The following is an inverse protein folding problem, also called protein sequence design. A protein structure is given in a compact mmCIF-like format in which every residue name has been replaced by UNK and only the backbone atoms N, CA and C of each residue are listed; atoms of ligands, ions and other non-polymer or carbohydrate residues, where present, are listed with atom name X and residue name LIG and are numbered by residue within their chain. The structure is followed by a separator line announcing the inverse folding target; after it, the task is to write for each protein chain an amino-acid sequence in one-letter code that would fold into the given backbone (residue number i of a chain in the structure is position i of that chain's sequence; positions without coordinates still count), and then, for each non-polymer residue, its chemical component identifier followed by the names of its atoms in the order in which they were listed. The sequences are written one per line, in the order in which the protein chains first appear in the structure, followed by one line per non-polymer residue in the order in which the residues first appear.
data_IF_762514421524
#
_entry.id   IF_762514421524
#
_cell.length_a   1.000
_cell.length_b   1.000
_cell.length_c   1.000
_cell.angle_alpha   90.00
_cell.angle_beta   90.00
_cell.angle_gamma   90.00
#
_symmetry.space_group_name_H-M   'P 1'
#
loop_
_entity.id
_entity.type
_entity.pdbx_description
1 polymer ?
#
# COMPACT_ATOMS: atom_id res chain seq x y z
N UNK A 1 -22.75 3.71 -21.80
CA UNK A 1 -22.26 3.89 -22.92
C UNK A 1 -21.17 4.46 -22.61
N UNK A 2 -19.70 3.91 -23.64
CA UNK A 2 -17.92 4.35 -23.63
C UNK A 2 -18.17 5.74 -22.95
N UNK A 3 -16.99 5.93 -22.53
CA UNK A 3 -16.74 7.03 -21.81
C UNK A 3 -15.23 7.76 -22.28
N UNK A 4 -14.80 8.59 -22.26
CA UNK A 4 -13.25 9.07 -22.38
C UNK A 4 -12.85 9.47 -20.96
N UNK A 5 -11.77 8.92 -20.62
CA UNK A 5 -11.43 8.87 -18.62
C UNK A 5 -9.76 8.85 -18.82
N UNK A 6 -9.80 9.73 -18.10
CA UNK A 6 -8.15 10.06 -17.93
C UNK A 6 -7.80 9.97 -16.46
N UNK A 7 -6.80 9.01 -16.41
CA UNK A 7 -6.19 8.52 -15.16
C UNK A 7 -4.22 9.63 -14.97
N UNK A 8 -4.10 10.13 -13.81
CA UNK A 8 -3.28 10.81 -13.17
C UNK A 8 -2.51 9.72 -12.32
N UNK A 9 -1.66 9.25 -12.72
CA UNK A 9 -0.57 8.30 -11.74
C UNK A 9 -0.86 6.86 -12.21
N UNK A 10 0.19 6.36 -12.77
CA UNK A 10 0.82 4.94 -12.64
C UNK A 10 1.20 3.88 -12.24
N UNK A 11 0.93 4.41 -10.50
CA UNK A 11 1.26 3.64 -10.14
C UNK A 11 -0.08 2.33 -9.90
N UNK A 12 0.12 1.31 -9.37
CA UNK A 12 -0.54 0.21 -8.85
C UNK A 12 -2.20 0.21 -8.76
N UNK A 13 -2.41 1.64 -8.33
CA UNK A 13 -3.76 1.80 -7.92
C UNK A 13 -4.48 2.68 -9.27
N UNK A 14 -3.55 3.49 -10.00
CA UNK A 14 -3.76 3.59 -11.56
C UNK A 14 -3.70 2.78 -12.57
N UNK A 15 -3.12 1.89 -12.21
CA UNK A 15 -2.90 0.26 -13.09
C UNK A 15 -4.25 -0.24 -13.38
N UNK A 16 -4.52 -0.86 -11.88
CA UNK A 16 -5.49 -1.28 -11.51
C UNK A 16 -7.06 -0.57 -12.01
N UNK A 17 -7.00 0.57 -11.75
CA UNK A 17 -8.45 1.62 -12.42
C UNK A 17 -8.34 1.18 -13.89
N UNK A 18 -7.22 1.57 -14.60
CA UNK A 18 -6.90 1.94 -15.88
C UNK A 18 -7.88 0.35 -16.56
N UNK A 19 -7.26 -0.87 -16.00
CA UNK A 19 -7.32 -2.28 -16.09
C UNK A 19 -9.19 -2.65 -16.35
N UNK A 20 -9.41 -2.29 -15.39
CA UNK A 20 -11.04 -2.14 -14.76
C UNK A 20 -11.79 -1.35 -15.90
N UNK A 21 -11.79 -0.29 -16.30
CA UNK A 21 -12.27 0.67 -17.26
C UNK A 21 -12.06 0.29 -18.49
N UNK A 22 -10.94 -0.47 -18.91
CA UNK A 22 -10.51 -0.65 -20.72
C UNK A 22 -11.60 -2.31 -20.73
N UNK A 23 -11.48 -3.20 -19.78
CA UNK A 23 -12.36 -3.57 -19.86
C UNK A 23 -14.00 -3.23 -19.63
N UNK A 24 -14.28 -2.34 -19.29
CA UNK A 24 -15.88 -2.44 -19.39
C UNK A 24 -16.02 -1.22 -20.31
N UNK A 25 -14.85 -1.38 -21.34
CA UNK A 25 -15.18 -0.67 -22.81
C UNK A 25 -14.83 1.00 -22.86
N UNK A 26 -14.37 1.66 -21.92
CA UNK A 26 -14.15 2.72 -21.49
C UNK A 26 -12.92 2.99 -22.27
N UNK A 27 -13.08 4.17 -23.03
CA UNK A 27 -11.36 4.82 -23.42
C UNK A 27 -10.44 5.75 -22.45
N UNK A 28 -9.36 4.84 -22.27
CA UNK A 28 -8.59 5.46 -21.13
C UNK A 28 -7.29 5.67 -21.55
N UNK A 29 -7.14 6.68 -21.60
CA UNK A 29 -5.64 7.01 -21.08
C UNK A 29 -4.73 7.40 -19.69
N UNK A 30 -3.73 7.13 -19.51
CA UNK A 30 -3.37 6.97 -18.42
C UNK A 30 -1.92 8.09 -18.43
N UNK A 31 -1.94 8.95 -17.39
CA UNK A 31 -0.73 9.49 -17.59
C UNK A 31 0.38 9.62 -16.70
N UNK A 32 1.82 9.29 -16.46
CA UNK A 32 2.45 8.34 -15.68
C UNK A 32 3.86 9.40 -16.13
N UNK A 33 4.28 10.18 -14.89
CA UNK A 33 5.86 10.70 -14.74
C UNK A 33 7.23 10.12 -15.30
N UNK A 34 7.25 9.04 -14.53
CA UNK A 34 7.54 7.79 -14.79
C UNK A 34 7.35 6.56 -15.13
N UNK A 35 7.88 6.44 -16.35
CA UNK A 35 7.10 4.97 -17.26
C UNK A 35 7.71 4.08 -16.28
N UNK A 36 9.09 4.11 -16.05
CA UNK A 36 9.64 2.91 -15.41
C UNK A 36 9.22 2.33 -13.44
N UNK A 37 8.42 3.59 -13.49
CA UNK A 37 8.01 3.61 -12.13
C UNK A 37 8.99 3.27 -10.95
N UNK A 38 10.07 3.72 -11.40
CA UNK A 38 11.27 3.67 -10.09
C UNK A 38 11.23 4.01 -9.28
N UNK A 39 10.74 5.41 -8.52
CA UNK A 39 10.52 5.92 -7.54
C UNK A 39 8.82 5.50 -6.78
N UNK A 40 8.07 4.64 -7.56
CA UNK A 40 6.58 4.68 -7.50
C UNK A 40 6.68 3.29 -6.29
N UNK A 41 5.98 3.81 -5.10
CA UNK A 41 5.55 2.78 -4.05
C UNK A 41 5.47 1.48 -4.30
N UNK A 42 4.79 1.40 -5.61
CA UNK A 42 4.00 0.01 -6.21
C UNK A 42 5.33 -0.80 -6.27
N UNK A 43 6.48 -0.89 -6.99
CA UNK A 43 7.60 -1.09 -7.34
C UNK A 43 8.46 -1.78 -6.26
N UNK A 44 8.33 -1.33 -5.61
CA UNK A 44 9.49 -1.45 -4.14
C UNK A 44 8.19 -2.05 -2.94
N UNK A 45 7.26 -2.22 -2.96
CA UNK A 45 6.29 -2.88 -2.22
C UNK A 45 6.63 -4.36 -2.02
N UNK A 46 6.41 -4.55 -0.63
CA UNK A 46 6.74 -6.15 0.18
C UNK A 46 5.85 -7.20 -0.69
N UNK A 47 4.81 -7.37 -1.68
CA UNK A 47 4.31 -8.02 -2.48
C UNK A 47 2.94 -8.53 -1.88
N UNK A 48 3.06 -7.96 -0.60
CA UNK A 48 1.82 -8.76 0.37
C UNK A 48 0.31 -8.66 0.20
N UNK A 49 -0.39 -9.17 0.14
CA UNK A 49 -2.03 -9.14 0.25
C UNK A 49 -2.72 -10.02 1.20
N UNK A 50 -3.11 -8.86 2.01
CA UNK A 50 -3.19 -9.24 3.51
C UNK A 50 -4.64 -8.78 4.17
N UNK A 51 -5.49 -9.65 3.87
CA UNK A 51 -6.65 -9.57 4.73
C UNK A 51 -6.69 -9.47 6.23
N UNK A 52 -5.73 -10.08 6.83
CA UNK A 52 -4.85 -9.74 8.07
C UNK A 52 -4.78 -8.36 8.98
N UNK A 53 -4.68 -7.75 7.57
CA UNK A 53 -4.62 -6.13 7.99
C UNK A 53 -5.94 -5.39 8.51
N UNK A 54 -6.41 -5.58 9.09
CA UNK A 54 -7.94 -5.15 8.74
C UNK A 54 -8.06 -3.91 10.23
N UNK A 55 -6.59 -3.89 10.86
CA UNK A 55 -6.35 -2.82 12.13
C UNK A 55 -5.87 -1.52 10.88
N UNK A 56 -6.74 0.07 11.49
CA UNK A 56 -6.02 0.68 10.78
C UNK A 56 -4.59 1.35 11.27
N UNK A 57 -3.90 2.30 10.46
CA UNK A 57 -2.54 2.75 10.78
C UNK A 57 -2.97 3.77 12.23
N UNK A 58 -4.19 4.50 12.02
CA UNK A 58 -4.09 5.29 13.17
C UNK A 58 -5.18 4.22 14.58
N UNK A 59 -4.22 3.40 15.29
CA UNK A 59 -4.61 2.87 16.02
C UNK A 59 -3.98 3.11 17.82
N UNK A 60 -4.47 2.59 18.90
CA UNK A 60 -4.24 3.08 20.05
C UNK A 60 -2.67 2.70 20.50
N UNK A 61 -1.91 3.19 21.06
CA UNK A 61 -0.69 2.68 21.45
C UNK A 61 0.37 3.39 20.40
N UNK A 62 -0.04 3.87 19.34
CA UNK A 62 0.64 3.60 18.17
C UNK A 62 2.00 5.12 18.16
N UNK A 63 1.23 5.89 18.41
CA UNK A 63 1.75 7.62 19.26
C UNK A 63 3.25 7.07 20.17
N UNK A 64 2.08 6.59 21.51
CA UNK A 64 3.38 6.47 22.43
C UNK A 64 4.48 5.54 22.36
N UNK A 65 4.25 4.62 21.12
CA UNK A 65 5.42 3.29 20.84
C UNK A 65 6.18 4.48 19.51
N UNK A 66 5.96 5.06 18.96
CA UNK A 66 6.41 6.29 17.64
C UNK A 66 7.18 7.59 18.34
N UNK A 67 6.90 7.50 20.00
CA UNK A 67 7.65 8.56 20.38
C UNK A 67 9.09 7.95 21.02
N UNK A 68 8.68 6.48 21.97
CA UNK A 68 10.12 5.62 22.34
C UNK A 68 10.93 5.49 21.23
N UNK A 69 10.36 5.29 19.75
CA UNK A 69 11.53 4.58 18.68
C UNK A 69 12.29 6.31 18.01
N UNK A 70 11.76 7.34 18.30
CA UNK A 70 12.38 8.55 18.07
C UNK A 70 13.65 8.76 18.59
N UNK A 71 13.71 8.39 19.73
CA UNK A 71 15.34 8.15 20.55
C UNK A 71 16.51 7.23 19.72
N UNK A 72 15.69 5.98 18.70
CA UNK A 72 16.41 5.07 18.58
C UNK A 72 17.10 5.57 16.73
N UNK A 73 17.73 6.17 16.76
CA UNK A 73 18.73 5.96 15.30
C UNK A 73 18.37 4.73 13.81
N UNK A 74 18.22 3.61 14.57
CA UNK A 74 17.70 2.32 13.63
C UNK A 74 16.40 2.00 14.21
N UNK A 75 15.34 2.68 14.73
CA UNK A 75 13.99 2.19 15.06
C UNK A 75 13.28 2.39 13.57
N UNK A 76 12.33 1.21 13.43
CA UNK A 76 11.77 1.42 11.85
C UNK A 76 10.38 2.13 12.10
N UNK A 77 10.37 3.22 12.93
CA UNK A 77 9.48 4.46 13.17
C UNK A 77 10.11 5.85 13.43
N UNK A 78 10.36 7.21 11.97
CA UNK A 78 10.30 8.02 12.97
C UNK A 78 9.49 9.36 12.44
N UNK A 79 9.12 10.11 12.51
CA UNK A 79 9.12 11.61 12.65
C UNK A 79 9.52 12.81 12.20
N UNK A 80 9.97 12.83 11.03
CA UNK A 80 10.83 13.85 10.74
C UNK A 80 10.32 15.16 11.10
N UNK A 81 11.02 15.93 12.35
CA UNK A 81 10.66 17.35 12.70
C UNK A 81 11.07 18.62 11.61
N UNK A 82 9.73 18.97 11.31
CA UNK A 82 9.70 20.45 10.38
C UNK A 82 8.86 21.50 10.61
N UNK A 83 8.67 22.36 10.59
CA UNK A 83 7.60 23.36 10.52
C UNK A 83 7.06 23.09 9.36
N UNK A 84 5.93 23.11 9.20
CA UNK A 84 4.57 22.72 8.57
C UNK A 84 3.37 22.28 9.20
N UNK A 85 2.83 23.50 8.68
CA UNK A 85 1.29 23.74 8.75
C UNK A 85 0.81 22.18 8.48
N UNK A 86 0.80 21.61 7.80
CA UNK A 86 0.58 20.74 6.49
C UNK A 86 0.77 19.47 7.45
N UNK A 87 1.63 19.38 7.96
CA UNK A 87 2.22 18.00 8.94
C UNK A 87 1.58 18.22 10.96
N UNK A 88 1.47 19.37 10.38
CA UNK A 88 0.63 19.78 12.26
C UNK A 88 -0.69 19.48 12.21
N UNK A 89 -1.38 19.60 11.33
CA UNK A 89 -2.70 18.97 10.71
C UNK A 89 -2.56 17.92 10.92
N UNK A 90 -1.99 17.16 10.17
CA UNK A 90 -1.90 16.02 9.99
C UNK A 90 -1.90 15.03 11.12
N UNK A 91 -0.59 14.99 12.01
CA UNK A 91 -0.22 15.04 13.61
C UNK A 91 -1.56 14.84 14.54
N UNK A 92 -2.54 15.81 14.61
CA UNK A 92 -3.89 16.67 15.04
C UNK A 92 -4.49 15.41 14.46
N UNK A 93 -4.73 15.55 13.33
CA UNK A 93 -6.32 14.57 12.93
C UNK A 93 -5.48 12.85 13.19
N UNK A 94 -4.26 12.86 12.82
CA UNK A 94 -4.07 11.07 13.32
C UNK A 94 -4.35 10.92 14.89
N UNK A 95 -3.78 11.62 15.66
CA UNK A 95 -4.29 11.69 17.25
C UNK A 95 -5.30 11.20 17.37
N UNK A 96 -6.16 12.09 16.52
CA UNK A 96 -7.61 12.54 16.70
C UNK A 96 -8.69 10.87 16.34
N UNK A 97 -7.86 10.70 15.71
CA UNK A 97 -7.95 8.90 15.55
C UNK A 97 -7.64 7.71 15.76
N UNK A 98 -6.19 7.89 16.57
CA UNK A 98 -5.75 7.11 17.41
C UNK A 98 -6.32 6.48 18.50
N UNK A 99 -7.87 5.66 18.50
CA UNK A 99 -8.79 5.80 19.09
C UNK A 99 -9.36 3.99 19.04
N UNK A 100 -9.51 3.45 20.08
CA UNK A 100 -10.54 2.00 19.69
C UNK A 100 -11.64 2.13 19.29
N UNK A 101 -12.62 3.22 19.82
CA UNK A 101 -13.40 3.75 19.29
C UNK A 101 -13.12 3.47 17.50
N UNK A 102 -11.91 4.39 16.55
CA UNK A 102 -11.71 4.65 15.26
C UNK A 102 -11.86 2.78 14.61
N UNK A 103 -10.98 2.36 15.70
CA UNK A 103 -10.81 0.95 15.06
C UNK A 103 -11.60 -0.04 14.70
N UNK A 104 -12.89 0.17 15.78
CA UNK A 104 -13.48 -0.58 15.75
C UNK A 104 -14.53 0.32 14.83
N UNK A 105 -14.96 1.29 14.26
CA UNK A 105 -16.07 1.37 13.20
C UNK A 105 -15.42 0.90 12.21
N UNK A 106 -13.99 0.82 11.49
CA UNK A 106 -13.20 0.79 10.53
C UNK A 106 -12.41 -0.22 10.16
N UNK A 107 -12.28 -1.46 11.33
CA UNK A 107 -11.96 -2.99 10.64
C UNK A 107 -12.64 -3.74 10.29
N UNK A 108 -14.35 -3.15 9.96
CA UNK A 108 -15.34 -4.31 9.09
C UNK A 108 -14.99 -3.69 7.51
N UNK A 109 -14.82 -2.40 7.58
CA UNK A 109 -15.22 -1.95 6.14
C UNK A 109 -13.55 -2.53 5.51
N UNK A 110 -12.66 -2.73 6.33
CA UNK A 110 -11.04 -2.63 6.14
C UNK A 110 -11.12 -4.53 5.79
N UNK A 111 -11.20 -4.95 6.39
CA UNK A 111 -11.67 -6.57 5.92
C UNK A 111 -12.10 -6.58 4.89
N UNK A 112 -13.46 -6.06 4.93
CA UNK A 112 -14.46 -6.13 3.61
C UNK A 112 -13.57 -6.06 2.45
N UNK A 113 -12.75 -4.56 2.33
CA UNK A 113 -12.00 -4.13 1.20
C UNK A 113 -10.71 -5.26 1.11
N UNK A 114 -10.36 -6.05 2.29
CA UNK A 114 -8.85 -6.59 2.13
C UNK A 114 -9.42 -8.31 1.36
N UNK A 115 -10.64 -8.63 1.59
CA UNK A 115 -11.13 -9.81 0.94
C UNK A 115 -11.33 -10.09 -0.27
N UNK A 116 -12.16 -8.65 -0.43
CA UNK A 116 -12.76 -8.80 -1.78
C UNK A 116 -11.80 -8.72 -2.84
N UNK A 117 -10.78 -7.73 -2.27
CA UNK A 117 -9.26 -7.47 -3.11
C UNK A 117 -8.70 -8.87 -3.27
N UNK A 118 -8.75 -9.27 -2.48
CA UNK A 118 -7.91 -10.58 -2.85
C UNK A 118 -8.45 -11.70 -3.36
N UNK A 119 -10.01 -12.08 -3.55
CA UNK A 119 -10.68 -12.35 -4.37
C UNK A 119 -10.35 -11.77 -6.34
N UNK A 120 -10.40 -10.57 -6.25
CA UNK A 120 -9.90 -9.83 -7.70
C UNK A 120 -8.65 -10.48 -7.58
N UNK A 121 -7.63 -10.17 -6.91
CA UNK A 121 -6.46 -10.39 -7.34
C UNK A 121 -6.42 -12.17 -7.40
N UNK A 122 -6.96 -13.16 -6.91
CA UNK A 122 -7.31 -14.42 -7.49
C UNK A 122 -7.20 -14.31 -9.06
N UNK A 123 -8.93 -13.42 -8.89
CA UNK A 123 -9.20 -13.79 -10.22
C UNK A 123 -7.92 -12.81 -11.51
N UNK A 124 -7.64 -12.12 -11.16
CA UNK A 124 -6.64 -11.57 -12.20
C UNK A 124 -5.18 -12.33 -12.29
N UNK A 125 -4.69 -12.78 -11.47
CA UNK A 125 -3.61 -13.99 -11.62
C UNK A 125 -4.11 -14.96 -12.77
N UNK A 126 -5.27 -15.57 -12.50
CA UNK A 126 -5.94 -16.39 -13.26
C UNK A 126 -5.97 -15.57 -15.21
N UNK A 127 -6.38 -14.31 -15.20
CA UNK A 127 -6.61 -13.85 -16.27
C UNK A 127 -5.59 -13.18 -16.66
N UNK A 128 -4.48 -13.31 -16.06
CA UNK A 128 -3.43 -12.29 -16.87
C UNK A 128 -2.08 -13.31 -16.36
N UNK A 129 -1.98 -13.70 -15.91
CA UNK A 129 -1.35 -15.25 -16.39
C UNK A 129 -0.07 -14.44 -15.04
N UNK A 130 -0.41 -14.27 -13.97
CA UNK A 130 1.24 -13.75 -13.09
C UNK A 130 1.44 -14.80 -11.81
N UNK A 131 2.32 -14.80 -11.34
CA UNK A 131 2.04 -15.79 -10.07
C UNK A 131 1.69 -15.19 -9.16
N UNK A 132 0.71 -15.82 -8.52
CA UNK A 132 0.49 -15.36 -7.11
C UNK A 132 0.14 -16.55 -5.84
N UNK A 133 1.38 -16.49 -5.18
CA UNK A 133 1.45 -17.31 -3.90
C UNK A 133 0.34 -17.55 -2.80
N UNK A 134 -0.67 -18.52 -2.73
CA UNK A 134 -1.68 -18.46 -1.61
C UNK A 134 -1.35 -19.30 -0.61
N UNK A 135 0.18 -19.43 0.33
CA UNK A 135 0.45 -20.03 1.04
C UNK A 135 0.31 -19.45 2.78
N UNK A 136 -0.51 -18.67 2.94
CA UNK A 136 -0.43 -17.39 4.37
C UNK A 136 1.21 -16.55 4.29
N UNK A 137 0.96 -15.78 5.35
CA UNK A 137 1.69 -14.73 6.01
C UNK A 137 1.71 -15.35 7.14
N UNK A 138 3.40 -15.43 7.86
CA UNK A 138 3.66 -15.63 9.04
C UNK A 138 3.81 -14.34 9.74
N UNK A 139 3.60 -13.86 10.77
CA UNK A 139 3.76 -13.09 11.76
C UNK A 139 4.49 -13.57 12.84
N UNK A 140 5.94 -13.29 12.79
CA UNK A 140 7.22 -14.00 13.88
C UNK A 140 7.24 -12.88 14.56
N UNK A 141 7.51 -13.75 15.88
CA UNK A 141 7.74 -12.96 17.07
C UNK A 141 8.86 -13.88 17.75
N UNK A 142 9.56 -12.81 18.58
CA UNK A 142 10.93 -12.97 19.14
C UNK A 142 10.91 -13.45 21.16
N UNK A 143 9.37 -12.65 21.14
CA UNK A 143 9.31 -12.04 22.30
C UNK A 143 8.12 -12.97 23.07
N UNK A 144 8.16 -13.54 23.84
CA UNK A 144 6.81 -14.16 24.40
C UNK A 144 5.33 -13.18 25.03
N UNK A 145 5.92 -11.94 24.81
CA UNK A 145 5.13 -10.72 24.91
C UNK A 145 3.91 -10.50 23.97
N UNK A 146 5.26 -10.55 22.90
CA UNK A 146 5.49 -10.09 21.29
C UNK A 146 3.72 -11.33 20.86
N UNK A 147 4.30 -12.58 21.23
CA UNK A 147 3.50 -13.26 20.71
C UNK A 147 2.19 -13.31 21.15
N UNK A 148 1.43 -13.13 22.64
CA UNK A 148 0.87 -12.86 23.10
C UNK A 148 -0.47 -11.62 22.82
N UNK A 149 0.58 -10.38 22.00
CA UNK A 149 -0.16 -9.16 21.87
C UNK A 149 -0.63 -9.88 20.39
N UNK A 150 0.26 -10.51 19.30
CA UNK A 150 -0.47 -10.66 18.08
C UNK A 150 -1.81 -12.42 18.16
N UNK A 151 -1.10 -13.05 19.68
CA UNK A 151 -2.58 -13.91 19.84
C UNK A 151 -3.83 -13.57 19.80
N UNK A 152 -4.07 -12.44 21.02
CA UNK A 152 -5.31 -11.47 21.03
C UNK A 152 -5.49 -10.52 19.67
N UNK A 153 -4.58 -10.28 18.78
CA UNK A 153 -5.21 -9.98 17.32
C UNK A 153 -5.48 -11.19 16.77
N UNK A 154 -5.06 -12.40 16.72
CA UNK A 154 -5.10 -13.27 16.01
C UNK A 154 -7.05 -13.89 16.61
N UNK A 155 -7.02 -13.66 18.09
CA UNK A 155 -8.28 -14.12 18.46
C UNK A 155 -9.69 -13.11 18.04
N UNK A 156 -8.92 -11.85 18.29
CA UNK A 156 -10.19 -11.09 17.50
C UNK A 156 -10.56 -10.93 16.00
N UNK A 157 -9.35 -11.56 15.68
CA UNK A 157 -9.49 -11.70 13.83
C UNK A 157 -10.49 -12.59 13.90
N UNK A 158 -10.93 -13.48 14.37
CA UNK A 158 -11.71 -14.67 14.29
C UNK A 158 -13.09 -13.67 14.79
N UNK A 159 -13.53 -13.00 15.67
CA UNK A 159 -14.38 -12.82 15.45
C UNK A 159 -15.25 -11.07 14.57
N UNK A 160 -14.26 -11.46 13.73
CA UNK A 160 -14.24 -10.85 11.98
C UNK A 160 -14.67 -11.98 10.94
N UNK A 161 -14.63 -13.25 11.13
CA UNK A 161 -14.66 -14.50 10.41
C UNK A 161 -13.37 -13.89 9.40
N UNK A 162 -12.05 -13.58 10.17
CA UNK A 162 -10.58 -13.94 9.49
C UNK A 162 -10.09 -15.54 10.24
N UNK A 163 -9.47 -15.95 9.40
CA UNK A 163 -8.67 -17.24 10.19
C UNK A 163 -7.27 -16.95 10.68
N UNK A 164 -6.95 -17.31 11.41
CA UNK A 164 -5.64 -16.96 12.33
C UNK A 164 -5.33 -18.30 13.14
N UNK A 165 -3.96 -18.95 12.94
CA UNK A 165 -3.59 -19.60 13.88
C UNK A 165 -2.19 -19.45 15.26
N UNK A 166 -2.52 -19.18 15.80
CA UNK A 166 -1.14 -19.54 16.60
C UNK A 166 -0.16 -20.99 16.72
N UNK A 167 1.06 -20.57 15.90
CA UNK A 167 2.10 -21.70 15.83
C UNK A 167 3.17 -21.62 16.97
N UNK A 168 3.01 -22.75 17.25
CA UNK A 168 4.48 -22.75 17.96
C UNK A 168 5.72 -23.09 17.83
N UNK A 169 6.95 -23.75 17.79
CA UNK A 169 8.05 -23.99 17.28
C UNK A 169 8.08 -25.19 16.15
N UNK A 170 7.43 -25.87 16.84
CA UNK A 170 7.25 -26.70 16.03
C UNK A 170 5.75 -26.83 14.97
N UNK A 171 4.72 -26.14 14.83
CA UNK A 171 4.46 -25.88 13.53
C UNK A 171 4.88 -25.00 12.66
N UNK A 172 5.78 -24.02 13.34
CA UNK A 172 6.61 -23.42 12.26
C UNK A 172 7.62 -24.37 11.67
N UNK A 173 8.17 -25.01 11.80
CA UNK A 173 9.11 -25.46 11.14
C UNK A 173 8.38 -26.56 10.37
N UNK A 174 6.86 -27.15 10.42
CA UNK A 174 6.17 -27.64 9.23
C UNK A 174 5.74 -26.74 8.45
N UNK A 175 5.35 -25.22 8.60
CA UNK A 175 5.00 -24.38 7.54
C UNK A 175 6.57 -23.57 6.59
N UNK A 176 7.69 -23.82 7.27
CA UNK A 176 8.92 -22.97 6.76
C UNK A 176 10.21 -24.55 7.10
N UNK A 177 10.36 -25.10 6.35
CA UNK A 177 10.83 -26.48 6.68
C UNK A 177 12.53 -27.09 6.41
N UNK A 178 12.27 -25.65 5.34
CA UNK A 178 13.74 -25.25 4.43
C UNK A 178 14.12 -23.87 4.87
N UNK A 179 13.85 -23.34 6.12
CA UNK A 179 14.08 -22.37 6.60
C UNK A 179 14.36 -21.83 8.21
N UNK A 180 15.43 -21.84 8.59
CA UNK A 180 15.65 -21.63 9.84
C UNK A 180 15.52 -20.38 10.07
N UNK A 181 14.63 -20.82 11.50
CA UNK A 181 13.52 -19.39 11.56
C UNK A 181 13.68 -19.01 13.42
N UNK A 182 14.56 -17.96 13.83
CA UNK A 182 14.50 -17.60 15.65
C UNK A 182 13.14 -16.60 15.66
N UNK A 183 12.73 -17.82 16.57
CA UNK A 183 10.99 -17.41 16.47
C UNK A 183 10.64 -18.03 17.94
N UNK A 184 10.22 -17.14 18.92
CA UNK A 184 9.65 -17.96 20.07
C UNK A 184 8.12 -19.05 19.66
N UNK A 185 7.37 -17.63 18.74
CA UNK A 185 6.28 -18.62 17.91
C UNK A 185 5.84 -17.96 16.67
N UNK A 186 4.55 -18.17 16.17
CA UNK A 186 3.95 -17.05 14.64
C UNK A 186 2.48 -17.41 14.72
N UNK A 187 1.96 -16.42 14.46
CA UNK A 187 0.48 -16.14 14.43
C UNK A 187 0.59 -16.40 11.98
N UNK A 188 0.33 -17.47 11.99
CA UNK A 188 0.18 -17.80 10.35
C UNK A 188 -1.53 -17.81 10.00
N UNK A 189 -1.56 -16.46 9.09
CA UNK A 189 -2.45 -16.25 8.58
C UNK A 189 -2.72 -16.70 7.21
N UNK A 190 -3.70 -17.84 6.66
CA UNK A 190 -3.79 -18.62 5.39
C UNK A 190 -4.57 -18.29 4.42
N UNK A 191 -5.09 -16.87 4.94
CA UNK A 191 -5.89 -16.58 4.16
C UNK A 191 -5.27 -15.09 3.14
N UNK A 192 -4.11 -14.77 3.66
CA UNK A 192 -2.94 -13.76 2.66
C UNK A 192 -2.18 -14.43 1.73
N UNK A 193 -1.60 -13.63 1.11
CA UNK A 193 -1.06 -14.28 -0.20
C UNK A 193 0.40 -13.01 -0.19
N UNK A 194 1.05 -13.30 -1.42
CA UNK A 194 2.31 -12.67 -1.99
C UNK A 194 1.90 -12.97 -3.41
N UNK A 195 2.41 -11.53 -4.12
CA UNK A 195 3.35 -11.47 -5.18
C UNK A 195 4.29 -10.56 -5.39
N UNK A 196 5.03 -10.99 -6.79
CA UNK A 196 5.89 -10.23 -7.30
C UNK A 196 5.10 -8.56 -7.91
N UNK A 197 5.45 -7.55 -7.34
CA UNK A 197 4.64 -6.56 -7.88
C UNK A 197 5.29 -6.12 -9.38
N UNK A 198 6.47 -6.31 -9.63
CA UNK A 198 6.95 -6.39 -11.18
C UNK A 198 6.05 -6.77 -11.74
N UNK A 199 5.76 -8.22 -11.49
CA UNK A 199 4.96 -9.31 -12.68
C UNK A 199 3.31 -8.52 -12.28
N UNK A 200 3.12 -8.39 -11.55
CA UNK A 200 1.63 -7.58 -11.09
C UNK A 200 1.63 -6.61 -12.11
N UNK A 201 2.27 -5.69 -11.69
CA UNK A 201 2.28 -4.44 -12.58
C UNK A 201 2.39 -4.86 -14.32
N UNK A 202 2.95 -5.91 -14.53
CA UNK A 202 3.34 -5.44 -15.93
C UNK A 202 1.93 -6.31 -16.93
N UNK A 203 1.78 -7.22 -16.08
CA UNK A 203 0.35 -7.83 -15.75
C UNK A 203 -0.21 -7.48 -16.66
N UNK A 204 -0.97 -5.72 -15.62
CA UNK A 204 -1.67 -5.14 -15.60
C UNK A 204 -1.78 -4.00 -17.18
N UNK A 205 -0.74 -3.79 -17.32
CA UNK A 205 0.07 -2.74 -18.69
C UNK A 205 -0.23 -3.69 -19.64
N UNK A 206 0.36 -4.58 -19.56
CA UNK A 206 0.08 -5.85 -20.70
C UNK A 206 -1.79 -5.85 -21.06
N UNK A 207 -2.60 -6.11 -20.31
CA UNK A 207 -4.08 -5.79 -20.21
C UNK A 207 -4.52 -4.79 -20.81
N UNK A 208 -3.86 -3.49 -20.23
CA UNK A 208 -4.61 -2.12 -20.30
C UNK A 208 -3.97 -1.97 -22.28
N UNK A 209 -3.31 -2.28 -22.35
CA UNK A 209 -2.81 -2.44 -23.87
C UNK A 209 -3.58 -2.90 -25.02
N UNK A 210 -3.85 -4.34 -24.37
CA UNK A 210 -4.62 -5.52 -25.46
C UNK A 210 -5.87 -5.16 -25.46
N UNK A 211 -6.02 -4.24 -23.99
CA UNK A 211 -7.87 -3.48 -24.21
C UNK A 211 -7.99 -2.04 -24.54
N UNK A 212 -6.68 -1.54 -25.33
CA UNK A 212 -7.09 -0.23 -26.27
C UNK A 212 -6.62 0.89 -25.22
N UNK A 213 -6.02 0.71 -24.01
CA UNK A 213 -5.80 1.81 -23.09
C UNK A 213 -4.42 2.22 -23.83
N UNK A 214 -4.61 3.46 -23.72
CA UNK A 214 -3.29 4.63 -23.93
C UNK A 214 -2.32 4.97 -22.54
N UNK A 215 -1.07 4.74 -22.52
CA UNK A 215 0.10 5.50 -21.85
C UNK A 215 0.74 6.74 -22.20
N UNK A 216 0.72 7.86 -21.99
CA UNK A 216 1.23 8.56 -21.49
C UNK A 216 2.17 9.56 -20.33
N UNK A 217 3.38 9.63 -21.22
CA UNK A 217 4.46 9.70 -20.21
C UNK A 217 4.32 11.55 -19.82
N UNK A 218 4.48 11.86 -19.45
CA UNK A 218 4.34 13.46 -18.31
C UNK A 218 3.85 13.70 -17.16
N UNK A 219 4.37 14.51 -16.45
CA UNK A 219 4.07 14.85 -14.49
C UNK A 219 2.78 16.24 -15.34
N UNK A 220 1.70 15.77 -14.48
CA UNK A 220 0.33 16.82 -14.25
C UNK A 220 0.85 17.54 -13.39
N UNK A 221 0.77 19.27 -13.47
CA UNK A 221 1.22 19.96 -12.62
C UNK A 221 -0.24 20.77 -12.69
N UNK A 222 -1.04 20.93 -13.23
CA UNK A 222 -1.93 22.06 -13.18
C UNK A 222 -3.69 20.91 -13.53
N UNK A 223 -4.52 21.83 -12.83
CA UNK A 223 -5.82 21.34 -13.02
C UNK A 223 -6.72 22.28 -13.18
N UNK A 224 -7.70 22.69 -14.51
CA UNK A 224 -8.28 23.61 -14.53
C UNK A 224 -9.72 23.16 -14.65
N UNK A 225 -10.25 23.93 -13.44
CA UNK A 225 -11.76 23.64 -12.93
C UNK A 225 -12.94 24.64 -13.41
N UNK A 226 -13.78 24.40 -14.02
CA UNK A 226 -14.88 25.49 -14.07
C UNK A 226 -15.83 25.01 -14.84
N UNK A 227 -17.26 25.69 -13.96
CA UNK A 227 -18.57 25.50 -13.25
C UNK A 227 -18.98 24.53 -12.74
N UNK A 228 -18.27 23.69 -11.61
CA UNK A 228 -17.85 22.65 -11.03
C UNK A 228 -17.73 21.41 -11.65
N UNK A 229 -16.82 21.46 -13.01
CA UNK A 229 -15.76 20.55 -13.48
C UNK A 229 -15.00 20.93 -13.60
N UNK A 230 -13.78 19.93 -13.84
CA UNK A 230 -12.17 19.52 -13.86
C UNK A 230 -12.82 19.50 -15.93
N UNK A 231 -12.00 20.73 -16.65
CA UNK A 231 -12.47 20.84 -17.51
C UNK A 231 -10.95 20.15 -18.89
N UNK A 232 -9.70 20.04 -17.75
CA UNK A 232 -8.32 19.82 -18.62
C UNK A 232 -7.54 19.63 -17.36
N UNK A 233 -6.69 18.72 -17.81
CA UNK A 233 -5.18 18.86 -16.64
C UNK A 233 -4.43 18.97 -17.95
N UNK A 234 -3.12 19.38 -17.21
CA UNK A 234 -1.86 20.35 -18.22
C UNK A 234 -0.54 19.99 -17.81
N UNK A 235 -0.05 19.38 -18.28
CA UNK A 235 1.74 18.76 -17.93
C UNK A 235 2.50 19.38 -17.90
N UNK A 236 3.32 19.39 -17.40
CA UNK A 236 4.75 20.26 -17.24
C UNK A 236 5.63 20.80 -18.41
N UNK A 237 5.22 19.85 -19.35
CA UNK A 237 5.83 19.83 -20.84
C UNK A 237 4.40 21.04 -21.42
N UNK A 238 3.14 21.39 -21.02
CA UNK A 238 2.35 22.26 -21.30
C UNK A 238 1.24 21.72 -22.32
N UNK A 239 1.20 20.34 -22.83
CA UNK A 239 0.26 19.95 -23.03
C UNK A 239 -1.09 19.84 -22.28
N UNK A 240 -2.03 19.58 -22.87
CA UNK A 240 -3.20 19.90 -22.14
C UNK A 240 -4.22 18.74 -22.60
N UNK A 241 -4.72 18.02 -21.61
CA UNK A 241 -5.79 16.89 -21.93
C UNK A 241 -7.43 17.25 -21.42
N UNK A 242 -8.22 16.67 -22.26
CA UNK A 242 -9.58 17.05 -21.83
C UNK A 242 -9.96 15.46 -21.54
N UNK A 243 -11.33 14.94 -20.55
CA UNK A 243 -11.74 13.89 -20.39
C UNK A 243 -13.08 14.05 -19.79
N UNK A 244 -13.81 13.35 -20.18
CA UNK A 244 -15.16 13.10 -19.23
C UNK A 244 -15.14 12.78 -17.55
N UNK A 245 -14.16 11.75 -17.84
CA UNK A 245 -14.31 12.14 -16.42
C UNK A 245 -12.38 11.71 -15.70
N UNK A 246 -12.08 12.13 -14.33
CA UNK A 246 -10.77 12.11 -14.74
C UNK A 246 -10.38 11.24 -13.41
N UNK A 247 -9.48 10.40 -13.06
CA UNK A 247 -9.01 9.91 -11.71
C UNK A 247 -7.65 10.32 -11.12
N UNK A 248 -7.64 10.66 -10.08
CA UNK A 248 -6.22 11.09 -9.62
C UNK A 248 -5.53 9.88 -8.62
N UNK A 249 -4.71 9.12 -9.00
CA UNK A 249 -4.42 7.96 -8.37
C UNK A 249 -2.62 8.42 -8.44
N UNK A 250 -2.08 9.57 -8.27
CA UNK A 250 -1.15 10.26 -8.05
C UNK A 250 0.29 9.56 -6.55
N UNK A 251 -0.70 8.95 -5.81
CA UNK A 251 -0.07 8.91 -4.46
C UNK A 251 -0.24 10.32 -3.57
N UNK A 252 1.19 10.29 -3.19
CA UNK A 252 1.22 11.16 -2.00
C UNK A 252 1.23 12.80 -2.75
N UNK A 253 1.61 12.96 -4.12
CA UNK A 253 1.22 13.96 -5.01
C UNK A 253 -0.09 14.35 -5.67
N UNK A 254 -1.06 14.25 -5.28
CA UNK A 254 -2.79 13.69 -5.60
C UNK A 254 -2.96 15.17 -4.68
N UNK A 255 -2.54 15.43 -3.20
CA UNK A 255 -2.66 16.50 -2.78
C UNK A 255 -2.63 17.75 -2.93
N UNK A 256 -1.48 17.91 -3.91
CA UNK A 256 -1.13 19.35 -4.34
C UNK A 256 -2.23 19.39 -6.19
N UNK A 257 -2.27 18.25 -6.51
CA UNK A 257 -3.56 18.94 -7.62
C UNK A 257 -4.58 18.59 -6.81
N UNK A 258 -5.20 17.90 -6.20
CA UNK A 258 -6.61 18.23 -5.46
C UNK A 258 -6.72 20.04 -4.87
N UNK A 259 -5.62 20.17 -4.11
CA UNK A 259 -5.78 21.77 -3.74
C UNK A 259 -5.97 22.63 -5.00
N UNK A 260 -5.60 22.35 -5.39
CA UNK A 260 -5.87 23.79 -6.87
C UNK A 260 -7.45 23.86 -6.80
N UNK A 261 -8.20 22.47 -6.33
CA UNK A 261 -9.82 22.69 -6.80
C UNK A 261 -10.53 22.66 -5.79
N UNK A 262 -9.69 23.35 -4.50
CA UNK A 262 -10.33 23.51 -2.95
C UNK A 262 -10.41 22.18 -2.40
N UNK A 263 -10.46 21.00 -2.98
CA UNK A 263 -10.32 19.48 -2.11
C UNK A 263 -9.13 19.51 -1.12
N UNK A 264 -9.21 19.78 -0.19
CA UNK A 264 -8.32 19.01 1.17
C UNK A 264 -8.00 17.66 1.39
N UNK A 265 -6.77 17.17 0.93
CA UNK A 265 -6.76 15.49 1.34
C UNK A 265 -5.21 15.46 2.35
N UNK A 266 -5.72 15.58 3.49
CA UNK A 266 -4.31 15.91 4.60
C UNK A 266 -3.50 14.53 4.34
N UNK A 267 -2.34 14.46 3.99
CA UNK A 267 -1.59 12.94 4.03
C UNK A 267 -0.16 13.48 3.83
N UNK A 268 0.13 12.91 4.46
CA UNK A 268 2.23 12.57 4.59
C UNK A 268 3.06 11.80 3.78
N UNK A 269 4.16 11.66 3.15
CA UNK A 269 4.81 10.84 3.02
C UNK A 269 5.36 10.04 3.96
N UNK A 270 5.38 8.73 3.99
CA UNK A 270 5.64 7.71 4.63
C UNK A 270 6.47 6.81 4.37
N UNK A 271 8.11 7.04 4.42
CA UNK A 271 9.38 6.49 4.05
C UNK A 271 9.39 5.39 4.13
N UNK A 272 9.56 4.53 3.47
CA UNK A 272 10.17 2.77 3.58
C UNK A 272 11.37 3.03 2.77
N UNK A 273 11.63 1.48 3.06
CA UNK A 273 13.20 0.53 2.44
C UNK A 273 12.75 -0.32 2.19
N UNK A 274 13.60 -0.91 0.65
CA UNK A 274 13.51 -2.34 0.13
C UNK A 274 14.78 -2.93 0.00
N UNK A 275 15.14 -4.07 0.05
CA UNK A 275 16.13 -4.60 -0.64
C UNK A 275 15.93 -5.75 -1.06
N UNK A 276 16.34 -6.36 -1.95
CA UNK A 276 16.06 -7.31 -2.83
C UNK A 276 17.40 -8.25 -3.21
N UNK A 277 17.54 -9.48 -2.36
CA UNK A 277 18.38 -10.34 -2.57
C UNK A 277 18.79 -11.42 -3.20
N UNK A 278 18.93 -11.26 -4.77
CA UNK A 278 18.99 -12.32 -5.92
C UNK A 278 19.78 -13.38 -4.94
N UNK A 279 19.03 -14.97 -5.43
CA UNK A 279 19.65 -16.21 -4.99
C UNK A 279 19.66 -16.20 -3.65
N UNK A 280 18.87 -15.88 -2.95
CA UNK A 280 18.79 -16.21 -1.09
C UNK A 280 19.39 -17.46 -1.18
N UNK A 281 20.68 -17.50 0.07
CA UNK A 281 20.75 -19.02 0.14
C UNK A 281 19.68 -19.81 1.07
N UNK A 282 18.47 -19.65 1.43
CA UNK A 282 17.25 -20.26 1.89
C UNK A 282 16.10 -19.04 1.80
N UNK A 283 15.20 -19.85 1.09
CA UNK A 283 14.14 -18.95 0.66
C UNK A 283 12.77 -19.06 1.13
N UNK A 284 11.94 -18.55 2.25
CA UNK A 284 11.13 -18.88 2.63
C UNK A 284 10.00 -18.95 1.79
N UNK A 285 9.20 -20.33 2.37
CA UNK A 285 7.98 -20.34 1.58
C UNK A 285 6.34 -19.41 1.90
N UNK A 286 6.77 -18.76 2.77
CA UNK A 286 6.00 -17.62 3.03
C UNK A 286 6.14 -16.65 3.01
N UNK A 287 5.77 -15.74 2.94
CA UNK A 287 5.80 -14.26 3.35
C UNK A 287 5.81 -13.86 4.69
N UNK A 288 6.64 -12.71 5.67
CA UNK A 288 6.41 -12.76 6.60
C UNK A 288 6.52 -11.08 7.57
N UNK A 289 6.12 -11.08 8.78
CA UNK A 289 6.03 -9.71 9.43
C UNK A 289 6.81 -10.04 10.55
N UNK A 290 8.12 -9.40 10.68
CA UNK A 290 8.65 -9.44 11.79
C UNK A 290 8.73 -8.84 12.90
N UNK A 291 7.58 -9.16 14.11
CA UNK A 291 6.98 -8.21 15.25
C UNK A 291 7.42 -7.42 15.97
N UNK A 292 8.37 -7.43 16.03
CA UNK A 292 9.72 -6.46 17.35
C UNK A 292 10.30 -5.73 15.94
N UNK A 293 11.20 -5.97 15.00
CA UNK A 293 11.77 -5.51 13.86
C UNK A 293 10.44 -4.29 12.45
N UNK A 294 9.45 -4.97 12.95
CA UNK A 294 8.35 -4.58 11.57
C UNK A 294 9.04 -4.29 10.01
N UNK A 295 9.69 -5.32 9.72
CA UNK A 295 10.03 -5.70 8.37
C UNK A 295 9.43 -6.94 7.73
N UNK A 296 9.11 -6.71 6.76
CA UNK A 296 8.08 -7.42 5.85
C UNK A 296 9.37 -8.30 5.14
N UNK A 297 8.87 -9.41 4.87
CA UNK A 297 9.73 -10.43 4.33
C UNK A 297 9.06 -10.85 3.36
N UNK A 298 9.39 -11.17 1.59
CA UNK A 298 8.71 -11.89 1.00
C UNK A 298 9.71 -12.99 -0.43
N UNK A 299 9.00 -13.84 0.05
CA UNK A 299 10.29 -14.54 -1.52
C UNK A 299 9.29 -14.16 -2.84
N UNK A 300 9.70 -14.02 -3.79
CA UNK A 300 9.42 -13.22 -5.17
C UNK A 300 9.87 -14.29 -6.11
N UNK A 301 9.93 -15.34 -6.17
CA UNK A 301 10.41 -16.38 -7.21
C UNK A 301 11.49 -16.55 -6.98
N UNK A 302 12.74 -16.88 -7.38
CA UNK A 302 14.55 -16.94 -6.56
C UNK A 302 14.89 -15.56 -6.45
N UNK A 303 14.15 -14.65 -5.68
CA UNK A 303 14.82 -13.77 -5.05
C UNK A 303 13.55 -13.38 -3.98
N UNK A 304 14.35 -12.63 -2.85
CA UNK A 304 14.15 -12.21 -1.72
C UNK A 304 14.41 -10.74 -1.22
N UNK A 305 13.28 -10.37 -1.20
CA UNK A 305 12.09 -9.10 -0.97
C UNK A 305 12.65 -8.40 0.97
N UNK A 306 13.05 -7.85 1.37
CA UNK A 306 13.20 -7.29 3.10
C UNK A 306 12.75 -5.69 3.20
N UNK A 307 11.80 -5.33 3.45
CA UNK A 307 10.99 -4.20 3.05
C UNK A 307 10.90 -3.59 4.62
N UNK A 308 10.96 -2.47 5.25
CA UNK A 308 10.65 -2.15 6.50
C UNK A 308 10.81 -0.22 6.67
N UNK A 309 10.49 0.01 7.52
CA UNK A 309 10.40 1.29 7.86
C UNK A 309 9.54 2.00 8.12
N UNK A 310 9.04 3.28 8.76
CA UNK A 310 7.67 4.30 8.74
C UNK A 310 8.23 5.62 8.57
N UNK A 311 9.15 6.28 8.13
CA UNK A 311 9.51 7.77 8.50
C UNK A 311 8.33 8.46 7.63
N UNK A 312 7.72 9.90 8.93
CA UNK A 312 7.21 10.63 8.20
C UNK A 312 7.88 11.82 7.78
N UNK A 313 8.26 11.90 6.53
CA UNK A 313 8.54 12.77 6.06
C UNK A 313 8.74 13.96 5.11
N UNK A 314 7.72 13.91 4.67
CA UNK A 314 6.72 14.65 3.66
C UNK A 314 7.11 14.03 2.11
N UNK A 315 8.13 14.97 1.38
CA UNK A 315 8.46 14.65 0.10
C UNK A 315 9.75 14.13 -0.23
N UNK A 316 10.81 14.12 1.07
CA UNK A 316 12.01 13.44 1.10
C UNK A 316 12.40 12.19 1.19
N UNK A 317 13.13 11.89 -0.02
CA UNK A 317 13.69 10.31 -0.23
C UNK A 317 15.12 10.13 -0.24
N UNK A 318 15.59 10.82 1.03
CA UNK A 318 16.82 10.62 1.50
C UNK A 318 17.30 9.35 2.01
N UNK A 319 17.98 8.58 2.02
CA UNK A 319 18.15 7.20 2.98
C UNK A 319 19.02 7.51 3.98
N UNK A 320 18.83 7.23 5.11
CA UNK A 320 18.65 7.01 6.25
C UNK A 320 20.08 5.81 6.49
N UNK A 321 21.09 5.87 6.32
CA UNK A 321 22.07 4.62 6.67
C UNK A 321 21.58 3.66 7.88
N UNK A 322 21.63 4.34 8.83
CA UNK A 322 21.21 3.95 10.16
C UNK A 322 20.15 2.93 10.71
N UNK A 323 18.67 3.61 9.66
CA UNK A 323 17.74 3.27 9.69
C UNK A 323 17.92 1.28 8.63
N UNK A 324 18.24 2.01 7.04
CA UNK A 324 18.22 0.70 6.48
C UNK A 324 19.09 -0.25 7.31
N UNK A 325 20.02 0.17 8.12
CA UNK A 325 20.87 -0.68 8.91
C UNK A 325 20.08 -1.77 9.79
N UNK A 326 19.53 -1.21 10.48
CA UNK A 326 18.27 -1.81 11.56
C UNK A 326 17.30 -2.37 10.87
N UNK A 327 16.74 -2.36 9.23
CA UNK A 327 16.01 -3.45 9.07
C UNK A 327 16.71 -4.57 8.72
N UNK A 328 18.28 -4.30 8.30
CA UNK A 328 18.76 -5.34 7.67
C UNK A 328 19.33 -6.60 9.42
N UNK A 329 19.73 -5.80 10.14
CA UNK A 329 19.89 -6.32 11.73
C UNK A 329 18.69 -6.94 12.12
N UNK A 330 17.44 -6.37 12.08
CA UNK A 330 16.43 -7.27 12.37
C UNK A 330 15.71 -8.32 11.61
N UNK A 331 16.23 -8.23 10.22
CA UNK A 331 16.00 -9.63 9.71
C UNK A 331 16.65 -10.12 9.80
N UNK A 332 18.27 -10.12 9.83
CA UNK A 332 19.14 -11.20 10.29
C UNK A 332 19.15 -11.97 11.59
N UNK A 333 18.58 -11.24 12.57
CA UNK A 333 17.65 -11.85 13.91
C UNK A 333 16.58 -13.04 13.83
N UNK A 334 15.84 -12.95 12.87
CA UNK A 334 15.18 -13.53 12.57
C UNK A 334 15.49 -14.80 11.48
N UNK A 335 16.14 -14.69 10.81
CA UNK A 335 16.82 -15.84 9.99
C UNK A 335 18.64 -15.62 10.02
N UNK A 336 18.91 -16.28 11.15
CA UNK A 336 20.33 -16.47 11.32
C UNK A 336 21.04 -16.96 10.31
N UNK A 337 20.54 -17.89 8.93
CA UNK A 337 21.83 -18.49 8.04
C UNK A 337 22.20 -16.89 7.21
N UNK A 338 21.58 -15.89 6.98
CA UNK A 338 21.91 -14.26 6.73
C UNK A 338 22.61 -14.01 7.71
N UNK A 339 23.38 -13.00 7.01
CA UNK A 339 24.77 -12.55 7.93
C UNK A 339 24.23 -10.61 7.29
N UNK A 340 24.55 -9.47 7.85
CA UNK A 340 24.27 -8.21 7.31
C UNK A 340 25.56 -8.10 6.13
N UNK A 341 26.48 -8.35 6.36
CA UNK A 341 27.16 -8.65 4.88
C UNK A 341 26.42 -9.19 3.29
N UNK A 342 25.28 -9.95 3.59
CA UNK A 342 24.96 -10.24 2.22
C UNK A 342 24.42 -9.36 2.00
N UNK A 343 23.83 -8.10 2.38
CA UNK A 343 23.31 -6.87 2.04
C UNK A 343 24.06 -5.75 1.36
N UNK A 344 25.30 -6.17 1.78
CA UNK A 344 26.25 -4.89 1.38
C UNK A 344 26.41 -3.98 0.05
N UNK A 345 26.34 -4.94 -1.16
CA UNK A 345 26.09 -4.46 -2.19
C UNK A 345 24.93 -3.99 -2.88
N UNK A 346 24.00 -4.01 -2.37
CA UNK A 346 22.46 -4.06 -3.01
C UNK A 346 22.20 -2.50 -2.89
N UNK A 347 21.49 -1.81 -3.84
CA UNK A 347 20.96 -0.84 -3.90
C UNK A 347 19.53 -0.69 -3.11
N UNK A 348 19.52 0.01 -1.98
CA UNK A 348 18.40 0.06 -1.43
C UNK A 348 17.42 0.93 -2.61
N UNK A 349 15.99 0.24 -2.38
CA UNK A 349 14.70 1.20 -2.89
C UNK A 349 14.23 2.14 -1.95
N UNK A 350 13.34 3.25 -2.53
CA UNK A 350 13.14 3.89 -1.74
C UNK A 350 11.34 4.29 -2.01
N UNK A 351 10.90 4.81 -1.03
CA UNK A 351 9.21 5.19 -1.96
C UNK A 351 8.91 5.77 -0.71
N UNK A 352 7.94 7.11 -1.34
CA UNK A 352 6.85 7.11 -0.14
C UNK A 352 5.23 6.88 -0.29
N UNK A 353 4.86 6.41 1.00
CA UNK A 353 3.41 5.87 0.93
C UNK A 353 2.25 7.42 1.36
N UNK A 354 1.55 6.98 0.64
CA UNK A 354 0.50 8.38 1.01
C UNK A 354 -0.27 8.20 2.25
N UNK A 355 0.03 8.37 3.18
CA UNK A 355 -0.43 7.82 4.68
C UNK A 355 -1.73 9.02 5.01
N UNK A 356 -2.93 8.69 5.14
CA UNK A 356 -4.22 9.46 5.45
C UNK A 356 -3.80 9.14 6.89
N UNK A 357 -4.46 10.34 7.73
CA UNK A 357 -4.37 10.36 9.01
C UNK A 357 -5.44 9.79 10.10
N UNK A 358 -5.70 8.90 9.20
CA UNK A 358 -6.99 8.08 9.72
C UNK A 358 -6.75 6.32 8.82
N UNK A 359 -5.60 6.17 8.49
CA UNK A 359 -5.12 5.17 7.69
C UNK A 359 -6.33 4.70 6.61
N UNK A 360 -7.30 5.35 6.36
CA UNK A 360 -8.07 4.53 5.27
C UNK A 360 -7.32 5.43 3.80
N UNK A 361 -8.02 4.47 2.62
CA UNK A 361 -7.84 5.53 1.74
C UNK A 361 -9.07 6.70 1.73
N UNK A 362 -8.21 7.52 0.83
CA UNK A 362 -9.34 8.40 -0.13
C UNK A 362 -9.93 7.54 -1.58
N UNK A 363 -11.09 7.43 -1.38
CA UNK A 363 -11.87 7.20 -2.38
C UNK A 363 -13.04 7.56 -2.80
N UNK A 364 -13.44 8.05 -3.86
CA UNK A 364 -14.88 8.43 -4.62
C UNK A 364 -14.64 10.07 -5.18
N UNK A 365 -15.99 10.13 -5.47
CA UNK A 365 -16.08 11.56 -6.04
C UNK A 365 -15.65 12.56 -5.38
N UNK A 366 -15.24 13.71 -5.85
CA UNK A 366 -14.86 14.98 -5.29
C UNK A 366 -16.16 15.79 -5.51
N UNK A 367 -16.92 16.26 -4.18
CA UNK A 367 -17.61 16.85 -3.58
C UNK A 367 -18.58 17.78 -4.52
N UNK A 368 -17.38 18.95 -5.18
CA UNK A 368 -17.81 19.79 -5.78
C UNK A 368 -17.34 19.84 -7.35
N UNK A 369 -16.84 19.00 -7.80
CA UNK A 369 -16.27 18.22 -8.67
C UNK A 369 -16.34 17.07 -9.44
N UNK A 370 -18.37 16.77 -9.37
CA UNK A 370 -18.36 15.23 -9.50
C UNK A 370 -17.53 14.17 -10.90
N UNK A 371 -17.30 14.77 -11.83
CA UNK A 371 -16.39 14.28 -13.11
C UNK A 371 -14.73 14.25 -12.52
N UNK A 372 -14.41 14.11 -11.22
CA UNK A 372 -13.56 14.19 -10.45
C UNK A 372 -13.41 13.19 -9.58
N UNK A 373 -12.39 11.64 -9.29
CA UNK A 373 -12.46 10.76 -8.58
C UNK A 373 -11.26 10.84 -8.37
N UNK A 374 -10.89 10.28 -6.76
CA UNK A 374 -9.66 10.07 -5.64
C UNK A 374 -9.97 8.86 -5.70
N UNK A 375 -8.70 8.60 -5.93
CA UNK A 375 -8.21 6.77 -6.04
C UNK A 375 -6.72 7.24 -4.80
N UNK A 376 -6.75 7.61 -3.57
CA UNK A 376 -5.14 7.78 -2.87
C UNK A 376 -4.88 7.33 -1.78
N UNK A 377 -3.90 7.67 -0.61
CA UNK A 377 -4.04 7.92 0.72
C UNK A 377 -4.19 6.38 0.86
N UNK A 378 -3.88 5.33 0.53
CA UNK A 378 -3.52 3.79 0.57
C UNK A 378 -2.63 3.44 1.76
N UNK A 379 -1.99 4.29 2.48
CA UNK A 379 -0.92 3.73 3.01
C UNK A 379 0.45 2.72 2.35
N UNK A 380 0.33 1.43 3.00
CA UNK A 380 1.11 0.11 3.20
C UNK A 380 0.23 -0.62 1.93
N UNK A 381 -1.04 -0.29 1.63
CA UNK A 381 -2.06 -1.12 1.63
C UNK A 381 -2.34 -1.01 -0.21
N UNK A 382 -1.78 -0.04 -0.68
CA UNK A 382 -1.67 0.28 -2.00
C UNK A 382 -1.92 -0.29 -2.69
N UNK A 383 -1.12 -1.78 -2.88
CA UNK A 383 -1.21 -3.03 -3.31
C UNK A 383 -2.01 -4.01 -3.40
N UNK A 384 -1.89 -4.65 -1.93
CA UNK A 384 -3.31 -5.31 -1.31
C UNK A 384 -4.23 -4.70 -1.88
N UNK A 385 -4.60 -3.17 -2.15
CA UNK A 385 -6.26 -2.62 -2.36
C UNK A 385 -6.24 -2.18 -3.38
N UNK A 386 -5.27 -2.25 -4.64
CA UNK A 386 -5.20 -2.13 -6.12
C UNK A 386 -6.41 -2.41 -6.57
N UNK A 387 -6.76 -3.76 -6.97
CA UNK A 387 -8.06 -4.40 -7.54
C UNK A 387 -9.35 -4.06 -7.11
N UNK A 388 -9.32 -4.12 -5.71
CA UNK A 388 -11.14 -3.74 -5.33
C UNK A 388 -11.33 -1.79 -5.38
N UNK A 389 -9.84 -1.16 -5.37
CA UNK A 389 -10.02 0.25 -5.97
C UNK A 389 -10.55 0.63 -7.03
N UNK A 390 -9.60 -0.11 -7.97
CA UNK A 390 -9.48 -0.22 -9.52
C UNK A 390 -11.43 -0.23 -9.50
N UNK A 391 -11.80 -1.38 -9.20
CA UNK A 391 -13.00 -2.26 -9.52
C UNK A 391 -14.03 -0.84 -9.06
N UNK A 392 -14.13 -0.46 -7.79
CA UNK A 392 -14.77 0.62 -7.20
C UNK A 392 -14.68 1.70 -8.05
N UNK A 393 -13.58 2.12 -8.67
CA UNK A 393 -13.75 3.45 -9.63
C UNK A 393 -14.26 3.20 -10.45
N UNK A 394 -14.27 2.14 -11.33
CA UNK A 394 -15.21 1.69 -12.31
C UNK A 394 -16.96 1.57 -12.10
N UNK A 395 -17.01 1.26 -11.11
CA UNK A 395 -18.37 1.22 -10.81
C UNK A 395 -18.93 2.49 -10.57
N UNK A 396 -18.32 4.00 -10.08
CA UNK A 396 -18.31 4.85 -9.96
C UNK A 396 -18.50 5.41 -11.30
N UNK A 397 -17.66 5.65 -12.27
CA UNK A 397 -17.59 5.64 -13.27
C UNK A 397 -18.80 5.37 -14.28
N UNK A 398 -19.57 4.24 -14.20
CA UNK A 398 -20.39 3.25 -14.78
C UNK A 398 -21.81 4.07 -13.99
N UNK A 399 -21.61 4.92 -12.70
CA UNK A 399 -22.62 5.06 -11.70
C UNK A 399 -24.01 3.92 -11.39
N UNK A 400 -22.67 2.73 -11.02
CA UNK A 400 -23.65 1.66 -10.15
C UNK A 400 -23.32 1.77 -8.74
N UNK A 401 -24.26 1.52 -8.07
CA UNK A 401 -23.87 1.60 -6.80
C UNK A 401 -22.75 0.62 -6.45
N UNK A 402 -22.08 0.95 -5.68
CA UNK A 402 -20.32 0.08 -4.97
C UNK A 402 -20.77 -0.58 -4.50
N UNK A 403 -20.38 -1.74 -4.10
CA UNK A 403 -20.19 -3.22 -3.69
C UNK A 403 -19.97 -2.68 -1.97
N UNK A 404 -19.25 -2.20 -1.90
CA UNK A 404 -18.99 -1.66 -0.69
C UNK A 404 -18.90 -0.11 -0.61
N UNK A 405 -19.82 -0.09 0.83
CA UNK A 405 -20.19 1.66 1.01
C UNK A 405 -18.49 2.60 1.22
N UNK A 406 -18.88 3.42 0.85
CA UNK A 406 -17.49 4.47 0.24
C UNK A 406 -17.64 5.21 1.53
N UNK A 407 -18.47 5.31 2.11
CA UNK A 407 -18.78 6.96 2.87
C UNK A 407 -18.00 6.97 3.84
N UNK A 408 -16.98 6.70 4.34
CA UNK A 408 -16.03 6.63 5.15
C UNK A 408 -14.67 7.12 4.57
N UNK A 409 -14.90 6.52 2.93
CA UNK A 409 -13.72 6.28 2.42
C UNK A 409 -14.10 7.95 1.44
N UNK A 410 -14.79 8.99 1.74
CA UNK A 410 -15.04 10.36 1.15
C UNK A 410 -14.16 11.03 1.17
N UNK A 411 -13.34 11.59 -0.21
CA UNK A 411 -12.21 12.46 -0.30
C UNK A 411 -12.50 13.55 0.78
N UNK A 412 -13.74 14.03 0.74
CA UNK A 412 -13.93 15.45 1.29
C UNK A 412 -14.05 15.35 3.31
N UNK A 413 -14.08 13.90 3.58
CA UNK A 413 -14.09 13.69 5.23
C UNK A 413 -13.29 14.61 6.06
N UNK A 414 -12.62 15.10 5.59
CA UNK A 414 -11.60 15.90 6.40
C UNK A 414 -11.82 17.71 6.14
#
# INVERSE_FOLDING_TARGET
MPKEILIVGGGVVGLATAHYLTQAGHSVRLIERDPSLSQSCSTGNAGMIVPSHFIPLAAPGVITQGLKWMFNPKSPFFLRPRLSPSLARWIYLFAKHSTKKHVSNTQELLRDLSLESRRLHLQLSEQENFPLVQKGLLTLCQSEAGLEEEAQVANHAHTLGLQAEVCDQTRLKELEPNTEINAKGAIWWPQDCHLSPHQFISALRASISKNGGQFITGEVTKLTAENGKVQSVTTKSGETYKAEAIVLAGGIDTTTLANQIGLSLPMQGGKGYSLTLPKPVANPQLCSLLKEGRVAVTPMGDTLRVAGTMEICGTNTSISKPRLQGVIEAFCKFYPQYQTSDFKDLDPWVGLRPCSPDGLPYLGRAPKTPNLIIATGHSMMGLSLAPITGKLVADLVANKKPTINLTQLNPARF
#
